data_IF_706413399457
#
_entry.id   IF_706413399457
#
_cell.length_a   1.000
_cell.length_b   1.000
_cell.length_c   1.000
_cell.angle_alpha   90.00
_cell.angle_beta   90.00
_cell.angle_gamma   90.00
#
_symmetry.space_group_name_H-M   'P 1'
#
loop_
_entity.id
_entity.type
_entity.pdbx_description
1 polymer ?
#
# COMPACT_ATOMS: atom_id res chain seq x y z
N UNK A 1 54.72 -5.76 6.46
CA UNK A 1 53.78 -6.22 5.71
C UNK A 1 52.83 -6.89 6.65
N UNK A 2 53.52 -7.99 7.58
CA UNK A 2 51.89 -8.19 8.49
C UNK A 2 51.01 -7.05 9.03
N UNK A 3 51.81 -5.92 9.49
CA UNK A 3 50.64 -4.44 10.04
C UNK A 3 49.87 -3.92 9.10
N UNK A 4 50.32 -4.08 7.83
CA UNK A 4 49.88 -3.56 6.69
C UNK A 4 48.78 -4.08 6.35
N UNK A 5 48.74 -5.67 6.14
CA UNK A 5 47.57 -6.49 5.87
C UNK A 5 46.38 -6.12 6.99
N UNK A 6 46.70 -5.92 7.94
CA UNK A 6 45.89 -6.29 9.09
C UNK A 6 45.20 -4.62 9.21
N UNK A 7 45.87 -3.77 8.59
CA UNK A 7 45.35 -2.18 8.29
C UNK A 7 44.19 -2.26 6.78
N UNK A 8 44.31 -2.84 5.99
CA UNK A 8 43.43 -2.95 4.66
C UNK A 8 42.52 -4.28 5.18
N UNK A 9 42.79 -5.10 5.80
CA UNK A 9 41.44 -6.09 6.17
C UNK A 9 40.73 -5.39 7.42
N UNK A 10 41.32 -4.50 7.92
CA UNK A 10 40.20 -3.96 9.02
C UNK A 10 39.34 -2.35 7.97
N UNK A 11 40.19 -2.13 6.84
CA UNK A 11 39.52 -1.07 6.16
C UNK A 11 38.30 -1.38 5.01
N UNK A 12 38.85 -3.01 4.83
CA UNK A 12 37.72 -3.47 3.88
C UNK A 12 36.47 -4.34 4.94
N UNK A 13 36.94 -4.53 5.83
CA UNK A 13 35.69 -5.00 7.32
C UNK A 13 34.97 -3.79 7.36
N UNK A 14 35.56 -2.47 7.54
CA UNK A 14 34.39 -1.22 7.79
C UNK A 14 33.49 -0.87 6.67
N UNK A 15 34.51 -0.91 5.72
CA UNK A 15 33.99 -0.57 4.27
C UNK A 15 32.70 -1.64 3.77
N UNK A 16 32.69 -2.89 4.45
CA UNK A 16 31.47 -4.12 3.84
C UNK A 16 30.91 -3.57 4.98
N UNK A 17 30.68 -3.18 6.34
CA UNK A 17 30.01 -3.14 7.40
C UNK A 17 28.65 -1.90 6.45
N UNK A 18 29.43 -0.76 6.40
CA UNK A 18 29.14 0.43 5.88
C UNK A 18 28.17 0.10 4.30
N UNK A 19 28.54 -0.95 3.79
CA UNK A 19 28.28 -1.10 2.27
C UNK A 19 26.94 -2.15 2.58
N UNK A 20 26.29 -2.74 3.93
CA UNK A 20 25.16 -3.17 4.41
C UNK A 20 24.44 -1.98 4.05
N UNK A 21 23.49 -1.55 2.41
CA UNK A 21 22.57 -0.67 2.40
C UNK A 21 21.33 -1.14 3.21
N UNK A 22 21.13 0.06 3.83
CA UNK A 22 19.48 -0.09 4.52
C UNK A 22 18.74 -0.63 3.52
N UNK A 23 18.22 -1.95 3.13
CA UNK A 23 17.67 -2.33 2.50
C UNK A 23 16.49 -1.46 1.49
N UNK A 24 16.89 -0.72 0.49
CA UNK A 24 16.44 -0.07 -0.62
C UNK A 24 15.60 -1.05 -1.44
N UNK A 25 15.94 -2.45 -1.19
CA UNK A 25 15.29 -3.54 -1.97
C UNK A 25 14.83 -4.20 -1.10
N UNK A 26 13.79 -3.32 0.07
CA UNK A 26 12.74 -4.10 0.77
C UNK A 26 11.86 -5.19 0.06
N UNK A 27 11.23 -4.65 -0.99
CA UNK A 27 9.83 -5.62 -1.53
C UNK A 27 10.85 -6.90 -2.49
N UNK A 28 11.98 -6.73 -2.79
CA UNK A 28 12.65 -7.32 -3.64
C UNK A 28 13.42 -8.54 -2.29
N UNK A 29 13.07 -8.82 -0.99
CA UNK A 29 13.09 -9.38 -0.09
C UNK A 29 12.10 -9.58 0.67
N UNK A 30 11.34 -9.84 0.27
CA UNK A 30 9.67 -10.55 0.61
C UNK A 30 10.32 -12.11 1.48
N UNK A 31 10.92 -11.80 2.82
CA UNK A 31 11.35 -12.79 3.49
C UNK A 31 11.98 -14.07 2.39
N UNK A 32 12.64 -13.20 1.39
CA UNK A 32 13.43 -14.64 0.07
C UNK A 32 12.68 -15.14 -0.63
N UNK A 33 11.14 -14.48 -0.71
CA UNK A 33 10.63 -14.58 -2.30
C UNK A 33 11.31 -13.20 -2.74
N UNK A 34 11.28 -12.32 -2.32
CA UNK A 34 11.59 -11.07 -3.11
C UNK A 34 10.53 -10.80 -4.42
N UNK A 35 11.61 -10.97 -5.93
CA UNK A 35 10.27 -10.31 -7.05
C UNK A 35 9.27 -11.46 -6.87
N UNK A 36 9.63 -12.70 -6.75
CA UNK A 36 8.74 -13.43 -7.39
C UNK A 36 7.59 -13.56 -6.55
N UNK A 37 7.37 -12.75 -5.22
CA UNK A 37 6.62 -12.52 -4.67
C UNK A 37 5.03 -11.80 -5.74
N UNK A 38 5.48 -11.00 -6.26
CA UNK A 38 4.79 -9.88 -6.87
C UNK A 38 4.91 -10.61 -8.50
N UNK A 39 6.26 -10.72 -8.99
CA UNK A 39 6.42 -10.67 -10.05
C UNK A 39 6.91 -12.14 -10.74
N UNK A 40 6.26 -12.82 -11.92
CA UNK A 40 6.76 -13.62 -12.87
C UNK A 40 8.43 -13.28 -13.83
N UNK A 41 8.84 -14.72 -13.65
CA UNK A 41 10.55 -14.43 -14.27
C UNK A 41 9.83 -14.10 -15.78
N UNK A 42 9.17 -14.31 -16.34
CA UNK A 42 8.16 -13.93 -17.83
C UNK A 42 6.71 -13.08 -17.97
N UNK A 43 6.85 -12.20 -18.75
CA UNK A 43 5.18 -12.56 -18.05
C UNK A 43 3.98 -12.76 -18.49
N UNK A 44 3.49 -12.81 -17.94
CA UNK A 44 1.84 -12.65 -17.51
C UNK A 44 1.60 -13.88 -16.42
N UNK A 45 0.69 -14.28 -16.36
CA UNK A 45 0.03 -15.34 -14.93
C UNK A 45 0.42 -16.78 -15.64
N UNK A 46 0.06 -16.53 -16.77
CA UNK A 46 0.95 -18.32 -17.22
C UNK A 46 2.13 -18.75 -16.94
N UNK A 47 3.07 -17.70 -16.83
CA UNK A 47 4.75 -17.79 -15.82
C UNK A 47 4.31 -18.46 -14.60
N UNK A 48 2.86 -18.63 -13.73
CA UNK A 48 2.83 -18.71 -12.49
C UNK A 48 1.74 -19.79 -12.47
N UNK A 49 1.57 -20.94 -13.76
CA UNK A 49 0.71 -21.59 -13.81
C UNK A 49 -1.12 -21.63 -13.10
N UNK A 50 -1.53 -20.10 -13.29
CA UNK A 50 -2.42 -19.81 -13.00
C UNK A 50 -3.14 -18.97 -14.20
N UNK A 51 -2.67 -18.71 -15.54
CA UNK A 51 -3.17 -18.13 -16.33
C UNK A 51 -4.86 -18.98 -17.30
N UNK A 52 -6.22 -18.09 -16.51
CA UNK A 52 -7.12 -18.21 -17.71
C UNK A 52 -7.03 -17.15 -18.82
N UNK A 53 -7.04 -18.08 -19.91
CA UNK A 53 -7.20 -17.56 -21.29
C UNK A 53 -8.17 -16.20 -21.49
N UNK A 54 -8.80 -15.59 -20.63
CA UNK A 54 -9.64 -14.37 -21.17
C UNK A 54 -8.82 -13.35 -20.83
N UNK A 55 -7.69 -12.84 -20.02
CA UNK A 55 -7.04 -11.68 -20.47
C UNK A 55 -5.97 -11.76 -21.16
N UNK A 56 -5.72 -11.06 -22.89
CA UNK A 56 -5.03 -10.67 -23.70
C UNK A 56 -3.90 -9.50 -22.89
N UNK A 57 -4.15 -9.17 -22.30
CA UNK A 57 -3.24 -8.12 -21.17
C UNK A 57 -2.59 -9.06 -20.37
N UNK A 58 -2.34 -10.42 -19.77
CA UNK A 58 -1.72 -11.16 -19.52
C UNK A 58 -0.04 -10.82 -19.37
N UNK A 59 0.39 -10.61 -19.23
CA UNK A 59 2.03 -10.38 -19.83
C UNK A 59 1.78 -8.50 -20.10
N UNK A 60 0.97 -7.82 -20.62
CA UNK A 60 1.50 -6.36 -20.91
C UNK A 60 1.28 -5.43 -19.86
N UNK A 61 1.50 -5.54 -18.77
CA UNK A 61 2.28 -4.92 -17.50
C UNK A 61 3.76 -6.32 -17.36
N UNK A 62 4.77 -5.12 -17.07
CA UNK A 62 5.53 -5.85 -17.56
C UNK A 62 6.33 -7.02 -16.10
N UNK A 63 6.62 -7.92 -16.31
CA UNK A 63 6.80 -9.28 -14.93
C UNK A 63 5.52 -9.35 -14.38
N UNK A 64 4.49 -8.59 -14.37
CA UNK A 64 3.19 -8.88 -13.58
C UNK A 64 3.30 -10.23 -13.12
N UNK A 65 2.73 -11.19 -12.19
CA UNK A 65 2.81 -12.71 -11.99
C UNK A 65 0.91 -13.01 -11.81
N UNK A 66 0.30 -12.44 -11.54
CA UNK A 66 -0.89 -12.52 -11.31
C UNK A 66 -2.35 -12.77 -12.20
N UNK A 67 -3.03 -13.19 -12.41
CA UNK A 67 -3.99 -12.92 -13.20
C UNK A 67 -5.47 -12.34 -12.64
N UNK A 68 -5.37 -11.00 -13.83
CA UNK A 68 -6.27 -9.88 -13.57
C UNK A 68 -8.02 -10.33 -14.14
N UNK A 69 -7.53 -11.28 -15.22
CA UNK A 69 -9.05 -11.08 -15.52
C UNK A 69 -10.56 -11.47 -14.89
N UNK A 70 -10.07 -11.90 -13.78
CA UNK A 70 -11.43 -12.38 -13.07
C UNK A 70 -12.08 -10.85 -12.45
N UNK A 71 -11.46 -10.43 -12.43
CA UNK A 71 -11.87 -8.60 -11.57
C UNK A 71 -12.34 -7.54 -12.73
N UNK A 72 -12.14 -8.13 -14.09
CA UNK A 72 -12.28 -7.05 -15.15
C UNK A 72 -14.15 -7.03 -15.63
N UNK A 73 -14.42 -6.03 -15.66
CA UNK A 73 -15.74 -5.49 -15.50
C UNK A 73 -16.76 -6.15 -13.96
N UNK A 74 -16.12 -6.35 -12.98
CA UNK A 74 -16.44 -6.71 -11.60
C UNK A 74 -17.37 -5.50 -10.90
N UNK A 75 -18.18 -4.99 -10.36
CA UNK A 75 -18.58 -4.02 -9.45
C UNK A 75 -18.35 -4.59 -8.09
N UNK A 76 -17.77 -3.93 -7.05
CA UNK A 76 -17.05 -4.09 -6.15
C UNK A 76 -17.27 -2.98 -4.85
N UNK A 77 -17.54 -3.46 -3.78
CA UNK A 77 -18.50 -2.83 -2.89
C UNK A 77 -17.24 -2.89 -1.14
N UNK A 78 -16.14 -1.94 -0.97
CA UNK A 78 -15.68 -1.62 -0.01
C UNK A 78 -16.51 -0.96 0.92
N UNK A 79 -15.82 -1.53 2.76
CA UNK A 79 -16.03 -0.45 3.71
C UNK A 79 -17.86 -0.04 4.15
N UNK A 80 -17.93 0.18 5.71
CA UNK A 80 -18.76 1.10 5.59
C UNK A 80 -20.26 0.01 5.34
N UNK A 81 -20.71 -1.48 5.33
CA UNK A 81 -21.05 -2.56 5.34
C UNK A 81 -21.66 -2.32 3.42
N UNK A 82 -20.47 -1.79 2.52
CA UNK A 82 -20.30 -1.96 1.36
C UNK A 82 -20.70 -0.22 0.73
N UNK A 83 -20.51 0.39 1.75
CA UNK A 83 -21.09 2.39 0.59
C UNK A 83 -20.01 2.21 -0.48
N UNK A 84 -18.52 1.99 -0.89
CA UNK A 84 -17.87 2.85 -1.87
C UNK A 84 -17.70 1.35 -2.68
N UNK A 85 -18.93 2.16 -4.06
CA UNK A 85 -18.76 1.15 -4.62
C UNK A 85 -18.09 1.71 -5.89
N UNK A 86 -17.03 0.46 -6.59
CA UNK A 86 -16.16 0.43 -7.47
C UNK A 86 -16.29 -0.67 -8.81
N UNK A 87 -16.61 0.17 -9.81
CA UNK A 87 -16.29 -0.77 -11.19
C UNK A 87 -15.49 -1.05 -11.68
N UNK A 88 -14.64 -1.80 -11.83
CA UNK A 88 -13.32 -2.12 -12.50
C UNK A 88 -14.09 -1.81 -14.08
N UNK A 89 -12.59 -1.47 -14.32
CA UNK A 89 -12.52 -1.55 -15.95
C UNK A 89 -12.35 -3.01 -16.70
N UNK A 90 -12.92 -3.25 -17.74
CA UNK A 90 -12.48 -4.20 -19.06
C UNK A 90 -11.13 -4.13 -19.24
N UNK A 91 -10.56 -4.41 -19.00
CA UNK A 91 -8.86 -4.44 -19.56
C UNK A 91 -8.63 -5.80 -20.15
N UNK A 92 -10.42 -6.52 -21.27
CA UNK A 92 -9.76 -7.88 -21.62
C UNK A 92 -10.17 -7.62 -23.39
N UNK A 93 -10.00 -8.57 -24.20
CA UNK A 93 -10.57 -8.20 -25.69
C UNK A 93 -12.13 -8.53 -25.82
N UNK A 94 -12.63 -9.02 -24.93
CA UNK A 94 -14.31 -9.27 -25.26
C UNK A 94 -15.17 -7.93 -24.50
N UNK A 95 -16.27 -7.87 -24.84
CA UNK A 95 -16.99 -7.10 -23.92
C UNK A 95 -17.51 -7.90 -22.60
N UNK A 96 -17.27 -7.45 -21.30
CA UNK A 96 -17.90 -8.03 -19.96
C UNK A 96 -18.86 -7.22 -19.35
N UNK A 97 -20.29 -7.48 -19.35
CA UNK A 97 -21.12 -6.57 -18.51
C UNK A 97 -20.89 -5.27 -19.12
N UNK A 98 -21.64 -5.36 -20.17
CA UNK A 98 -21.67 -3.87 -21.31
C UNK A 98 -20.42 -3.19 -21.03
N UNK A 99 -19.30 -3.30 -20.56
CA UNK A 99 -17.89 -2.96 -20.45
C UNK A 99 -17.36 -2.90 -21.28
N UNK A 100 -16.94 -2.21 -22.45
CA UNK A 100 -16.21 -2.16 -23.64
C UNK A 100 -14.90 -2.70 -23.44
N UNK A 101 -13.86 -3.23 -23.97
CA UNK A 101 -12.48 -3.35 -23.33
C UNK A 101 -11.85 -1.73 -23.96
N UNK A 102 -10.77 -1.80 -22.90
CA UNK A 102 -9.93 -1.22 -22.73
C UNK A 102 -8.33 -1.01 -22.43
N UNK A 103 -7.48 -0.41 -22.52
CA UNK A 103 -6.41 -0.89 -22.01
C UNK A 103 -6.25 0.73 -20.93
N UNK A 104 -5.22 0.07 -19.78
CA UNK A 104 -4.79 0.58 -18.48
C UNK A 104 -4.28 2.09 -19.22
N UNK A 105 -4.36 3.54 -19.15
CA UNK A 105 -3.90 4.47 -19.60
C UNK A 105 -2.11 4.51 -19.07
N UNK A 106 -2.32 4.30 -17.37
CA UNK A 106 -1.01 4.22 -17.01
C UNK A 106 -0.83 3.27 -15.91
N UNK A 107 0.18 2.60 -15.52
CA UNK A 107 0.19 1.78 -13.86
C UNK A 107 0.04 2.40 -12.68
N UNK A 108 -0.38 4.19 -12.75
CA UNK A 108 -1.06 4.46 -11.92
C UNK A 108 -2.27 5.10 -11.85
N UNK A 109 -3.29 4.25 -12.46
CA UNK A 109 -4.49 4.40 -12.76
C UNK A 109 -5.40 4.16 -11.29
N UNK A 110 -5.76 4.85 -10.95
CA UNK A 110 -6.51 4.06 -9.99
C UNK A 110 -7.45 2.81 -9.65
N UNK A 111 -7.94 2.25 -10.73
CA UNK A 111 -8.92 1.45 -11.22
C UNK A 111 -7.76 0.02 -11.61
N UNK A 112 -6.93 0.07 -12.09
CA UNK A 112 -6.19 -0.44 -12.71
C UNK A 112 -5.26 -0.88 -11.26
N UNK A 113 -5.21 0.01 -9.98
CA UNK A 113 -3.82 -0.26 -8.79
C UNK A 113 -5.10 -0.85 -8.19
N UNK A 114 -6.49 -0.79 -8.21
CA UNK A 114 -7.34 -1.77 -7.49
C UNK A 114 -7.18 -3.08 -7.51
N UNK A 115 -7.38 -3.41 -9.25
CA UNK A 115 -7.18 -4.81 -9.93
C UNK A 115 -5.51 -5.34 -9.41
N UNK A 116 -4.88 -4.47 -9.63
CA UNK A 116 -3.38 -4.92 -9.41
C UNK A 116 -3.48 -5.34 -7.73
N UNK A 117 -3.39 -4.63 -6.65
CA UNK A 117 -3.53 -5.83 -5.52
C UNK A 117 -4.64 -6.23 -5.21
N UNK A 118 -6.18 -6.89 -5.75
CA UNK A 118 -6.82 -7.69 -5.86
C UNK A 118 -6.84 -8.66 -6.35
N UNK A 119 -5.30 -8.77 -7.32
CA UNK A 119 -4.88 -9.88 -7.95
C UNK A 119 -4.07 -10.74 -7.05
N UNK A 120 -3.86 -10.05 -6.11
CA UNK A 120 -3.19 -10.98 -5.03
C UNK A 120 -4.12 -11.20 -3.60
N UNK A 121 -5.17 -10.26 -3.36
CA UNK A 121 -5.39 -9.91 -2.20
C UNK A 121 -6.87 -10.65 -1.87
N UNK A 122 -7.86 -10.47 -3.24
CA UNK A 122 -9.00 -10.22 -3.57
C UNK A 122 -8.96 -12.40 -2.42
N UNK A 123 -8.55 -13.40 -3.10
CA UNK A 123 -9.00 -14.27 -2.50
C UNK A 123 -10.72 -15.26 -2.78
N UNK A 124 -11.23 -14.49 -3.70
CA UNK A 124 -12.68 -15.16 -4.10
C UNK A 124 -12.39 -15.38 -5.38
N UNK A 125 -12.88 -14.02 -6.28
CA UNK A 125 -12.76 -14.48 -7.20
C UNK A 125 -11.22 -14.28 -8.48
N UNK A 126 -10.44 -13.15 -7.91
CA UNK A 126 -8.58 -13.53 -8.06
C UNK A 126 -8.54 -14.66 -7.01
N UNK A 127 -8.04 -15.84 -7.77
CA UNK A 127 -7.14 -16.92 -7.07
C UNK A 127 -5.98 -16.70 -6.84
N UNK A 128 -5.45 -15.76 -5.94
CA UNK A 128 -3.81 -15.53 -6.02
C UNK A 128 -3.19 -16.61 -6.07
N UNK A 129 -1.79 -17.33 -7.79
CA UNK A 129 -1.00 -18.22 -7.03
C UNK A 129 0.13 -17.84 -6.30
N UNK A 130 0.06 -16.55 -5.65
CA UNK A 130 1.28 -16.37 -4.94
C UNK A 130 0.86 -16.26 -3.14
N UNK A 131 -0.08 -14.92 -3.13
CA UNK A 131 -0.57 -15.56 -1.92
C UNK A 131 -1.49 -16.00 -1.11
N UNK A 132 -1.19 -16.57 0.40
CA UNK A 132 -1.56 -17.58 0.39
C UNK A 132 -3.00 -17.39 1.52
N UNK A 133 -3.00 -16.35 1.58
CA UNK A 133 -4.03 -15.26 2.30
C UNK A 133 -3.28 -15.01 3.77
N UNK A 134 -2.41 -15.26 4.50
CA UNK A 134 -1.58 -14.70 5.90
C UNK A 134 -0.42 -13.91 4.95
N UNK A 135 0.01 -13.16 6.21
CA UNK A 135 1.55 -12.71 5.93
C UNK A 135 2.41 -13.67 6.33
N UNK A 136 2.96 -13.21 5.31
CA UNK A 136 4.61 -13.76 5.35
C UNK A 136 5.23 -13.95 6.30
N UNK A 137 5.77 -12.66 7.18
CA UNK A 137 5.92 -11.97 8.45
C UNK A 137 4.79 -12.90 9.54
N UNK A 138 5.89 -13.51 10.65
CA UNK A 138 5.38 -13.25 12.21
C UNK A 138 5.48 -12.44 12.97
N UNK A 139 3.99 -12.00 13.29
CA UNK A 139 3.36 -10.36 13.71
C UNK A 139 4.25 -10.44 15.46
N UNK A 140 5.15 -9.97 15.44
CA UNK A 140 5.40 -10.29 16.96
C UNK A 140 4.63 -9.84 18.15
N UNK A 141 3.19 -10.15 18.41
CA UNK A 141 2.77 -9.72 19.44
C UNK A 141 1.42 -10.82 19.54
N UNK A 142 1.01 -11.16 20.33
CA UNK A 142 -0.26 -12.14 20.67
C UNK A 142 -1.45 -11.82 20.15
N UNK A 143 -1.28 -10.14 19.51
CA UNK A 143 -2.73 -9.75 19.24
C UNK A 143 -3.14 -10.26 17.80
N UNK A 144 -2.57 -11.33 17.36
CA UNK A 144 -3.22 -12.01 16.03
C UNK A 144 -2.83 -13.92 16.54
N UNK A 145 -4.06 -14.10 16.41
CA UNK A 145 -4.22 -15.47 16.91
C UNK A 145 -3.53 -16.74 15.59
N UNK A 146 -2.27 -17.11 16.15
CA UNK A 146 -1.53 -17.94 15.06
C UNK A 146 -0.44 -16.94 14.21
N UNK A 147 -0.29 -15.87 15.05
CA UNK A 147 0.97 -14.86 14.45
C UNK A 147 1.06 -14.51 13.06
N UNK A 148 0.09 -14.77 12.15
CA UNK A 148 0.34 -14.03 11.00
C UNK A 148 -1.18 -13.49 10.57
N UNK A 149 -1.11 -12.35 10.20
CA UNK A 149 -2.13 -11.70 9.72
C UNK A 149 -3.18 -12.04 8.52
N UNK A 150 -4.58 -12.16 8.28
CA UNK A 150 -5.30 -12.65 7.13
C UNK A 150 -4.42 -11.39 6.16
N UNK A 151 -4.33 -12.04 4.61
CA UNK A 151 -4.23 -11.19 3.67
C UNK A 151 -5.33 -11.13 2.60
N UNK A 152 -6.27 -11.84 2.81
CA UNK A 152 -7.33 -12.14 1.68
C UNK A 152 -8.57 -10.87 2.29
N UNK A 153 -9.03 -9.89 1.54
CA UNK A 153 -9.87 -8.83 1.86
C UNK A 153 -11.25 -9.36 1.25
N UNK A 154 -11.33 -10.03 0.12
CA UNK A 154 -12.62 -10.83 -0.31
C UNK A 154 -13.08 -12.04 0.40
N UNK A 155 -11.81 -12.62 0.77
CA UNK A 155 -12.14 -14.37 1.33
C UNK A 155 -11.69 -13.97 2.70
N UNK A 156 -11.51 -13.28 3.48
CA UNK A 156 -10.96 -12.95 5.09
C UNK A 156 -11.27 -14.06 5.95
N UNK A 157 -11.81 -15.20 5.40
CA UNK A 157 -12.59 -15.91 6.78
C UNK A 157 -13.84 -15.55 7.30
N UNK A 158 -14.56 -14.56 6.66
CA UNK A 158 -16.13 -14.86 6.82
C UNK A 158 -16.87 -14.98 5.61
N UNK A 159 -17.31 -14.31 4.63
CA UNK A 159 -18.25 -14.96 3.62
C UNK A 159 -17.46 -14.14 2.43
N UNK A 160 -17.19 -15.35 1.49
CA UNK A 160 -16.62 -14.67 0.03
C UNK A 160 -17.01 -13.83 -0.98
N UNK A 161 -15.79 -13.02 -0.92
CA UNK A 161 -16.87 -11.71 -1.74
C UNK A 161 -17.49 -10.53 -0.50
N UNK A 162 -16.90 -10.61 0.63
CA UNK A 162 -16.73 -9.63 1.36
C UNK A 162 -16.24 -8.73 1.57
N UNK A 163 -16.18 -7.34 0.92
CA UNK A 163 -15.52 -6.40 1.91
C UNK A 163 -16.08 -5.21 2.91
N UNK A 164 -17.46 -5.26 3.03
CA UNK A 164 -17.72 -4.41 3.79
C UNK A 164 -17.26 -4.03 4.94
N UNK A 165 -16.36 -4.74 5.68
CA UNK A 165 -15.41 -4.28 6.87
C UNK A 165 -13.93 -4.12 6.35
N UNK A 166 -13.45 -4.00 5.49
CA UNK A 166 -12.01 -3.45 4.72
C UNK A 166 -12.24 -2.15 4.52
N UNK A 167 -11.10 -0.73 4.47
CA UNK A 167 -10.55 0.06 4.02
C UNK A 167 -11.96 0.67 3.26
N UNK A 168 -12.22 1.69 3.09
CA UNK A 168 -12.87 2.54 1.75
C UNK A 168 -11.82 2.78 0.48
N UNK A 169 -12.41 2.05 -0.11
CA UNK A 169 -11.45 2.05 -1.98
C UNK A 169 -12.80 2.38 -2.48
N UNK A 170 -12.32 3.36 -3.79
CA UNK A 170 -12.95 3.80 -4.71
C UNK A 170 -13.48 5.37 -5.08
N UNK A 171 -13.88 5.59 -6.10
CA UNK A 171 -14.06 6.95 -6.15
C UNK A 171 -14.86 7.65 -5.24
N UNK A 172 -15.72 7.38 -4.72
CA UNK A 172 -16.63 7.79 -3.15
C UNK A 172 -15.98 7.50 -1.69
N UNK A 173 -14.67 6.92 -1.61
CA UNK A 173 -14.04 7.21 -0.74
C UNK A 173 -12.79 8.12 -0.55
N UNK A 174 -13.34 9.23 0.26
CA UNK A 174 -12.31 10.40 0.03
C UNK A 174 -12.28 10.80 1.03
N UNK A 175 -10.59 11.27 1.37
CA UNK A 175 -10.41 11.62 2.71
C UNK A 175 -10.97 13.08 3.01
N UNK A 176 -11.64 13.14 4.11
CA UNK A 176 -11.87 14.61 4.34
C UNK A 176 -10.66 15.67 4.62
N UNK A 177 -11.06 17.39 4.05
CA UNK A 177 -10.16 18.38 5.08
C UNK A 177 -11.60 19.33 5.40
N UNK A 178 -11.11 19.64 7.01
CA UNK A 178 -12.17 20.12 7.28
C UNK A 178 -13.56 19.56 8.16
N UNK A 179 -14.01 20.57 9.15
CA UNK A 179 -14.69 20.39 9.85
C UNK A 179 -14.20 19.36 11.07
N UNK A 180 -15.41 19.05 11.70
CA UNK A 180 -15.13 18.77 13.53
C UNK A 180 -13.88 17.45 13.21
N UNK A 181 -14.42 16.23 12.48
CA UNK A 181 -13.54 15.49 11.94
C UNK A 181 -12.59 14.35 11.28
N UNK A 182 -12.00 15.81 10.58
CA UNK A 182 -10.74 15.77 9.42
C UNK A 182 -9.81 16.71 10.03
N UNK A 183 -8.87 16.08 9.20
CA UNK A 183 -7.61 17.44 9.40
C UNK A 183 -7.92 18.76 8.45
N UNK A 184 -7.23 20.05 9.61
CA UNK A 184 -7.32 20.97 8.79
C UNK A 184 -6.32 21.44 7.58
N UNK A 185 -6.47 20.50 6.99
CA UNK A 185 -5.59 20.70 5.40
C UNK A 185 -6.81 21.15 4.22
N UNK A 186 -5.84 20.73 3.29
CA UNK A 186 -6.55 21.65 1.91
C UNK A 186 -6.72 20.76 0.54
N UNK A 187 -7.47 20.24 -0.13
CA UNK A 187 -7.13 19.82 -1.30
C UNK A 187 -7.09 20.37 -2.85
N UNK A 188 -6.25 20.06 -3.24
CA UNK A 188 -5.37 20.63 -4.21
C UNK A 188 -6.26 20.42 -5.72
N UNK A 189 -5.63 21.65 -6.23
CA UNK A 189 -6.77 20.82 -7.78
C UNK A 189 -5.87 19.37 -8.47
N UNK A 190 -5.06 19.24 -8.03
CA UNK A 190 -4.39 18.18 -8.58
C UNK A 190 -5.01 16.98 -7.74
N UNK A 191 -5.86 16.98 -6.75
CA UNK A 191 -6.29 15.99 -5.81
C UNK A 191 -4.85 15.77 -4.67
N UNK A 192 -3.94 16.56 -4.66
CA UNK A 192 -3.00 15.87 -3.90
C UNK A 192 -3.62 16.74 -2.19
N UNK A 193 -2.92 16.87 -0.68
CA UNK A 193 -4.04 16.73 0.69
C UNK A 193 -2.50 18.01 0.66
N UNK A 194 -2.77 19.36 0.67
CA UNK A 194 -1.77 20.05 1.72
C UNK A 194 -2.12 20.28 3.35
N UNK A 195 -1.18 19.81 3.83
CA UNK A 195 -1.51 19.95 5.62
C UNK A 195 -0.78 21.16 5.88
N UNK A 196 -1.95 22.37 5.59
CA UNK A 196 -1.29 23.68 5.95
C UNK A 196 -1.71 24.69 7.28
N UNK A 197 -3.20 23.51 7.71
CA UNK A 197 -3.92 23.86 9.02
C UNK A 197 -2.56 23.78 10.43
N UNK A 198 -3.18 24.22 11.55
CA UNK A 198 -2.04 24.54 12.49
C UNK A 198 -1.81 23.09 12.75
N UNK A 199 -3.07 21.90 13.44
CA UNK A 199 -2.84 21.27 13.57
C UNK A 199 -2.21 19.68 13.32
N UNK A 200 -2.51 19.80 10.94
CA UNK A 200 -2.23 18.79 9.95
C UNK A 200 -1.30 19.22 10.20
N UNK A 201 -0.48 20.60 10.51
CA UNK A 201 1.41 21.38 10.50
C UNK A 201 2.04 20.57 11.72
N UNK A 202 1.37 20.62 12.52
CA UNK A 202 2.11 20.39 13.83
C UNK A 202 2.08 18.56 13.76
N UNK A 203 1.19 18.04 13.97
CA UNK A 203 1.31 16.34 13.62
C UNK A 203 2.38 16.29 12.37
N UNK A 204 2.63 17.03 11.74
CA UNK A 204 3.43 16.41 10.81
C UNK A 204 4.80 16.67 11.34
N UNK A 205 5.04 17.53 11.99
CA UNK A 205 6.70 18.24 12.61
C UNK A 205 6.59 16.61 13.77
N UNK A 206 5.58 16.63 14.34
CA UNK A 206 5.62 15.40 15.70
C UNK A 206 6.07 14.23 15.55
N UNK A 207 5.31 13.81 14.54
CA UNK A 207 5.62 12.33 13.87
C UNK A 207 6.60 12.05 12.74
N UNK A 208 6.48 12.77 11.62
CA UNK A 208 7.07 12.71 10.69
C UNK A 208 8.18 13.47 10.31
N UNK A 209 8.55 14.62 10.73
CA UNK A 209 9.71 15.96 10.57
C UNK A 209 9.53 16.47 9.00
N UNK A 210 8.40 15.84 8.57
CA UNK A 210 8.27 16.24 7.34
C UNK A 210 6.84 17.33 6.64
N UNK A 211 7.39 18.58 5.99
CA UNK A 211 6.43 19.37 5.20
C UNK A 211 5.47 18.53 3.94
N UNK A 212 6.68 18.14 3.37
CA UNK A 212 7.20 17.24 2.58
C UNK A 212 6.53 15.30 2.06
N UNK A 213 6.42 15.23 2.72
CA UNK A 213 6.45 13.65 2.91
C UNK A 213 5.61 12.46 3.47
N UNK A 214 4.08 13.14 3.81
CA UNK A 214 2.96 12.14 4.58
C UNK A 214 2.34 11.03 3.72
N UNK A 215 1.79 10.28 4.24
CA UNK A 215 0.62 9.04 3.88
C UNK A 215 0.19 9.45 2.93
N UNK A 216 -0.57 10.41 2.67
CA UNK A 216 -1.63 11.17 1.94
C UNK A 216 -1.49 11.85 0.78
N UNK A 217 0.29 12.31 0.73
CA UNK A 217 0.69 13.29 -0.15
C UNK A 217 0.10 12.99 -1.31
N UNK A 218 0.27 11.22 -1.81
CA UNK A 218 0.11 10.68 -3.18
C UNK A 218 -1.13 10.16 -3.07
N UNK A 219 -2.10 10.10 -3.08
CA UNK A 219 -3.41 9.89 -3.22
C UNK A 219 -3.82 10.15 -4.52
N UNK A 220 -4.21 9.12 -5.56
CA UNK A 220 -4.24 8.64 -6.94
C UNK A 220 -5.47 9.99 -7.33
N UNK A 221 -4.67 10.96 -8.21
CA UNK A 221 -5.21 12.00 -9.09
C UNK A 221 -5.82 11.35 -10.81
N UNK A 222 -7.27 11.32 -10.69
CA UNK A 222 -8.14 11.27 -11.95
C UNK A 222 -8.23 12.41 -13.10
N UNK A 223 -6.99 13.26 -12.74
CA UNK A 223 -7.11 14.24 -13.66
C UNK A 223 -8.32 15.16 -13.90
N UNK A 224 -9.42 14.91 -12.82
CA UNK A 224 -11.17 15.50 -13.17
C UNK A 224 -10.79 16.31 -11.66
N UNK A 225 -11.25 17.55 -11.39
CA UNK A 225 -11.23 18.18 -10.25
C UNK A 225 -11.71 17.39 -9.00
N UNK A 226 -12.34 16.27 -8.84
CA UNK A 226 -12.36 15.09 -8.18
C UNK A 226 -11.51 13.67 -8.03
N UNK A 227 -11.03 13.47 -7.19
CA UNK A 227 -10.38 13.96 -5.86
C UNK A 227 -9.90 12.66 -5.39
N UNK A 228 -8.76 12.66 -4.17
CA UNK A 228 -7.77 11.56 -4.44
C UNK A 228 -8.35 10.64 -3.32
N UNK A 229 -8.92 9.69 -4.54
CA UNK A 229 -9.58 8.37 -4.04
C UNK A 229 -8.96 7.54 -3.02
N UNK A 230 -9.08 7.03 -2.18
CA UNK A 230 -8.68 5.94 -1.69
C UNK A 230 -8.43 4.45 -2.19
N UNK A 231 -7.20 4.27 -2.27
CA UNK A 231 -7.24 3.14 -2.92
C UNK A 231 -5.98 2.12 -2.16
N UNK A 232 -5.46 0.72 -2.61
CA UNK A 232 -4.53 0.13 -1.37
C UNK A 232 -3.39 0.79 -1.40
N UNK A 233 -2.40 1.60 -2.62
CA UNK A 233 -1.16 2.26 -2.80
C UNK A 233 -1.76 3.49 -1.37
N UNK A 234 -2.81 4.08 -1.43
CA UNK A 234 -2.71 5.28 -0.22
C UNK A 234 -2.11 5.28 0.83
N UNK A 235 -2.25 3.89 1.63
CA UNK A 235 -1.69 3.58 2.77
C UNK A 235 -0.57 2.00 2.52
N UNK A 236 -0.45 1.79 1.41
CA UNK A 236 0.72 0.90 0.95
C UNK A 236 1.69 1.53 -0.21
N UNK A 237 3.10 1.19 0.03
CA UNK A 237 3.86 1.46 -0.93
C UNK A 237 4.53 -0.24 -1.07
N UNK A 238 4.14 -0.67 -1.89
CA UNK A 238 4.24 -2.22 -2.63
C UNK A 238 6.04 -2.46 -2.88
N UNK A 239 6.83 -1.15 -2.59
CA UNK A 239 8.22 -1.69 -2.78
C UNK A 239 9.13 -1.31 -1.47
N UNK A 240 8.40 -0.78 -0.20
CA UNK A 240 9.09 -0.56 0.91
C UNK A 240 8.57 -1.31 1.69
N UNK A 241 9.29 -2.41 2.40
CA UNK A 241 8.84 -2.92 3.51
C UNK A 241 9.17 -2.93 4.72
N UNK A 242 10.66 -2.20 5.43
CA UNK A 242 11.22 -2.03 6.17
C UNK A 242 11.26 -0.84 6.62
N UNK A 243 12.00 -0.12 6.38
CA UNK A 243 12.07 1.51 6.00
C UNK A 243 11.10 2.69 5.30
N UNK A 244 10.19 3.53 6.40
CA UNK A 244 9.63 4.69 5.55
C UNK A 244 10.95 5.86 5.65
N UNK A 245 10.93 6.55 4.42
CA UNK A 245 11.65 7.93 5.00
C UNK A 245 11.07 8.72 5.06
N UNK A 246 11.41 10.06 6.09
CA UNK A 246 10.88 10.70 6.39
C UNK A 246 11.78 12.27 5.70
N UNK A 247 12.08 12.01 4.85
CA UNK A 247 13.14 12.95 4.61
C UNK A 247 14.15 13.37 5.25
N UNK A 248 14.10 13.57 6.31
CA UNK A 248 15.05 13.65 7.48
C UNK A 248 15.99 12.54 7.81
N UNK A 249 14.86 11.24 7.95
CA UNK A 249 15.61 10.30 8.83
C UNK A 249 15.13 9.03 7.97
N UNK A 250 15.12 7.76 8.69
CA UNK A 250 14.72 6.14 7.75
C UNK A 250 14.44 5.86 9.69
N UNK A 251 12.71 5.81 9.40
CA UNK A 251 12.25 5.03 10.35
C UNK A 251 11.80 3.47 10.26
N UNK A 252 11.39 2.54 11.19
CA UNK A 252 11.14 1.41 10.55
C UNK A 252 9.77 1.67 10.07
N UNK A 253 9.36 0.49 8.85
CA UNK A 253 8.31 -0.07 8.32
C UNK A 253 7.56 -1.39 8.36
N UNK A 254 6.28 -1.30 8.38
CA UNK A 254 6.07 -2.92 8.51
C UNK A 254 4.69 -3.25 7.57
N UNK A 255 4.49 -4.58 6.75
CA UNK A 255 3.19 -4.77 6.09
C UNK A 255 3.31 -3.66 5.07
N UNK A 256 4.36 -3.32 4.13
CA UNK A 256 4.58 -2.56 3.41
C UNK A 256 3.70 -1.06 3.16
N UNK A 257 3.63 -0.85 4.89
CA UNK A 257 2.82 0.70 4.94
C UNK A 257 3.85 1.91 4.51
N UNK A 258 3.14 2.75 4.13
CA UNK A 258 3.36 3.92 3.82
C UNK A 258 3.70 5.24 4.99
N UNK A 259 4.52 4.80 5.88
CA UNK A 259 4.35 5.46 7.68
C UNK A 259 5.51 4.96 7.93
N UNK A 260 5.87 5.68 9.52
CA UNK A 260 6.40 4.92 10.43
C UNK A 260 5.22 4.23 11.10
N UNK A 261 5.80 2.33 10.94
CA UNK A 261 4.88 1.27 11.50
C UNK A 261 5.61 0.61 12.06
N UNK A 262 5.88 0.63 13.61
CA UNK A 262 6.48 -0.59 14.23
C UNK A 262 5.32 -1.23 15.20
N UNK A 263 4.93 -2.47 15.13
CA UNK A 263 3.84 -2.94 16.24
C UNK A 263 4.74 -3.39 17.46
N UNK A 264 6.04 -3.38 17.39
CA UNK A 264 6.58 -3.79 18.36
C UNK A 264 7.05 -2.39 19.56
N UNK A 265 7.27 -1.15 19.24
CA UNK A 265 7.29 -0.35 19.98
C UNK A 265 6.27 1.39 19.67
N UNK A 266 6.40 1.74 20.62
CA UNK A 266 5.31 2.99 20.91
C UNK A 266 3.96 2.86 20.62
N UNK A 267 3.77 4.41 20.11
CA UNK A 267 2.65 4.61 19.62
C UNK A 267 2.64 4.48 17.75
N UNK A 268 4.01 4.34 17.30
CA UNK A 268 3.90 4.33 16.09
C UNK A 268 2.47 4.02 14.90
N UNK A 269 2.30 2.85 14.97
CA UNK A 269 0.89 2.16 14.81
C UNK A 269 -0.40 3.44 14.64
N UNK A 270 -0.25 4.13 15.68
CA UNK A 270 -1.40 4.87 16.37
C UNK A 270 -1.35 6.17 15.19
N UNK A 271 0.02 6.92 15.24
CA UNK A 271 0.47 7.82 14.29
C UNK A 271 -0.13 7.70 12.93
N UNK A 272 0.38 6.15 12.52
CA UNK A 272 0.16 5.88 11.19
C UNK A 272 -1.38 6.20 10.97
N UNK A 273 -2.28 5.59 11.83
CA UNK A 273 -3.80 5.41 11.12
C UNK A 273 -4.08 7.31 11.32
N UNK A 274 -3.70 7.85 12.02
CA UNK A 274 -4.09 9.15 12.53
C UNK A 274 -3.78 10.01 11.05
N UNK A 275 -2.96 9.44 10.54
CA UNK A 275 -2.76 10.27 9.02
C UNK A 275 -4.37 10.18 8.53
N UNK A 276 -5.22 9.67 8.25
CA UNK A 276 -6.23 9.20 7.35
C UNK A 276 -7.03 10.12 8.62
N UNK A 277 -6.87 9.43 10.01
CA UNK A 277 -8.13 9.95 11.06
C UNK A 277 -7.83 10.98 11.98
N UNK A 278 -7.61 12.16 11.02
CA UNK A 278 -7.12 13.54 11.67
C UNK A 278 -8.24 13.38 12.95
N UNK A 279 -9.09 13.52 12.76
CA UNK A 279 -10.25 14.19 14.17
C UNK A 279 -9.83 13.37 15.42
N UNK A 280 -9.04 12.40 15.51
CA UNK A 280 -8.76 11.52 16.53
C UNK A 280 -7.09 11.68 17.03
N UNK A 281 -6.55 13.03 16.32
CA UNK A 281 -5.03 13.40 16.92
C UNK A 281 -5.70 14.48 17.96
N UNK A 282 -4.51 14.39 18.55
CA UNK A 282 -3.56 15.26 19.84
C UNK A 282 -3.43 16.50 19.52
N UNK A 283 -3.55 16.83 18.25
CA UNK A 283 -3.80 17.88 17.89
C UNK A 283 -4.62 18.57 17.33
N UNK A 284 -5.60 18.10 16.81
CA UNK A 284 -7.11 18.60 16.07
C UNK A 284 -7.86 18.25 18.18
N UNK A 285 -7.14 18.09 19.50
CA UNK A 285 -8.02 18.71 20.17
C UNK A 285 -7.01 19.65 21.35
N UNK A 286 -6.20 20.00 20.58
CA UNK A 286 -5.11 21.08 21.17
C UNK A 286 -4.15 20.64 22.12
N UNK A 287 -3.65 19.37 21.96
CA UNK A 287 -2.83 19.28 22.90
C UNK A 287 -1.23 19.13 21.23
N UNK A 288 -0.12 19.72 21.77
CA UNK A 288 0.73 19.75 20.94
C UNK A 288 2.07 19.48 21.45
N UNK A 289 1.88 17.97 22.07
CA UNK A 289 2.97 17.64 22.81
C UNK A 289 3.09 16.22 21.89
N UNK A 290 4.03 16.01 21.71
CA UNK A 290 4.34 14.94 20.58
C UNK A 290 4.59 13.77 21.51
N UNK A 291 3.38 11.90 21.31
CA UNK A 291 3.62 11.37 22.61
C UNK A 291 4.56 10.22 21.77
N UNK A 292 5.35 9.21 22.48
CA UNK A 292 5.71 8.47 21.63
C UNK A 292 5.62 7.37 22.36
#
# INVERSE_FOLDING_TARGET
MKKLMLIILAVMLTAVVAGAQTDVLGAHLVYGRGCIACHAPHNGAAGNGNSNAASPYSGNVALWGQDLSPLYGQTLKFGDAGRYTITLPNYGNVAINNISPAAPTSAHDPTFVVIACLSCHDGNLAKPAMMQGTTVEALPNSSVSGGHAPTFLGNDGSTPGNYNNDHPVGPTALVGCGGQYNWDCTINANGSYSFTGAASSQFLVDYFDVTKYGVIKNLASTGTNQGGWVTCTTCHDQHSMTVFNTGTQNRPTMFFVRGWYNPNSGNSAAQFCRSCHGGESNEMHGLTVATY
#
